data_IF_615921233460
#
_entry.id   IF_615921233460
#
_cell.length_a   1.000
_cell.length_b   1.000
_cell.length_c   1.000
_cell.angle_alpha   90.00
_cell.angle_beta   90.00
_cell.angle_gamma   90.00
#
_symmetry.space_group_name_H-M   'P 1'
#
loop_
_entity.id
_entity.type
_entity.pdbx_description
1 polymer ?
#
# COMPACT_ATOMS: atom_id res chain seq x y z
N UNK A 1 -17.81 7.31 -23.52
CA UNK A 1 -17.56 5.80 -22.68
C UNK A 1 -17.84 4.71 -23.15
N UNK A 2 -19.15 4.56 -23.89
CA UNK A 2 -19.64 3.32 -23.98
C UNK A 2 -19.10 2.59 -25.14
N UNK A 3 -18.71 3.30 -26.29
CA UNK A 3 -17.91 2.70 -27.35
C UNK A 3 -16.63 2.34 -26.58
N UNK A 4 -15.60 3.25 -25.36
CA UNK A 4 -14.57 2.71 -24.85
C UNK A 4 -14.65 1.02 -24.47
N UNK A 5 -15.80 1.15 -23.54
CA UNK A 5 -16.03 -0.09 -22.65
C UNK A 5 -16.55 -1.38 -23.82
N UNK A 6 -16.74 -0.73 -25.12
CA UNK A 6 -17.35 -1.70 -25.63
C UNK A 6 -16.18 -2.43 -26.57
N UNK A 7 -15.31 -1.93 -26.60
CA UNK A 7 -13.59 -2.46 -27.39
C UNK A 7 -13.03 -2.97 -26.17
N UNK A 8 -12.82 -2.37 -24.84
CA UNK A 8 -12.55 -3.55 -23.79
C UNK A 8 -13.14 -4.21 -24.00
N UNK A 9 -13.69 -4.54 -23.46
CA UNK A 9 -15.01 -6.16 -23.24
C UNK A 9 -15.46 -5.60 -21.67
N UNK A 10 -15.60 -4.12 -21.29
CA UNK A 10 -15.85 -3.83 -20.01
C UNK A 10 -17.58 -3.34 -19.58
N UNK A 11 -18.11 -4.45 -18.90
CA UNK A 11 -19.21 -4.28 -18.92
C UNK A 11 -19.61 -3.00 -17.68
N UNK A 12 -20.55 -2.58 -18.20
CA UNK A 12 -20.70 -0.67 -17.44
C UNK A 12 -21.86 -1.62 -16.40
N UNK A 13 -21.72 -0.98 -14.96
CA UNK A 13 -22.81 -1.01 -14.17
C UNK A 13 -23.13 0.58 -13.48
N UNK A 14 -24.37 0.82 -14.37
CA UNK A 14 -25.07 1.91 -13.98
C UNK A 14 -25.65 2.03 -12.61
N UNK A 15 -26.38 2.65 -11.68
CA UNK A 15 -26.56 2.76 -10.97
C UNK A 15 -27.94 3.71 -10.77
N UNK A 16 -29.26 4.10 -10.89
CA UNK A 16 -30.00 5.36 -10.34
C UNK A 16 -29.57 6.35 -9.83
N UNK A 17 -30.18 7.35 -10.41
CA UNK A 17 -30.05 8.94 -10.18
C UNK A 17 -30.65 9.11 -7.97
N UNK A 18 -30.01 9.48 -7.96
CA UNK A 18 -30.11 10.21 -6.18
C UNK A 18 -30.08 8.58 -5.48
N UNK A 19 -29.53 7.38 -5.88
CA UNK A 19 -29.41 6.25 -5.49
C UNK A 19 -27.35 5.93 -4.74
N UNK A 20 -27.08 6.69 -3.65
CA UNK A 20 -25.28 6.89 -3.78
C UNK A 20 -25.25 5.63 -2.95
N UNK A 21 -26.30 5.13 -2.37
CA UNK A 21 -25.83 3.86 -1.61
C UNK A 21 -25.28 2.41 -1.89
N UNK A 22 -26.05 2.46 -3.26
CA UNK A 22 -25.64 1.53 -4.38
C UNK A 22 -24.12 1.73 -4.80
N UNK A 23 -23.73 2.67 -4.49
CA UNK A 23 -22.05 3.07 -5.24
C UNK A 23 -21.01 2.69 -4.13
N UNK A 24 -19.85 1.62 -4.33
CA UNK A 24 -19.30 1.40 -3.42
C UNK A 24 -18.10 2.52 -3.09
N UNK A 25 -18.36 3.04 -4.31
CA UNK A 25 -17.00 4.27 -4.19
C UNK A 25 -17.00 5.53 -3.11
N UNK A 26 -18.37 5.12 -2.82
CA UNK A 26 -18.48 6.61 -1.29
C UNK A 26 -18.06 6.09 -0.51
N UNK A 27 -17.90 4.49 0.21
CA UNK A 27 -17.31 4.44 1.04
C UNK A 27 -15.70 4.70 1.32
N UNK A 28 -15.64 4.66 -0.28
CA UNK A 28 -13.84 4.67 -0.69
C UNK A 28 -13.50 6.55 -0.18
N UNK A 29 -14.58 6.78 -0.78
CA UNK A 29 -14.28 8.40 -0.64
C UNK A 29 -14.42 9.11 0.99
N UNK A 30 -15.16 8.67 1.26
CA UNK A 30 -15.30 9.17 3.01
C UNK A 30 -14.19 8.40 3.43
N UNK A 31 -12.81 7.84 3.57
CA UNK A 31 -12.17 7.68 3.95
C UNK A 31 -11.03 8.61 3.50
N UNK A 32 -11.15 8.88 2.00
CA UNK A 32 -10.34 9.41 1.62
C UNK A 32 -9.95 10.76 2.00
N UNK A 33 -11.48 11.32 1.60
CA UNK A 33 -12.07 12.77 2.47
C UNK A 33 -10.96 13.69 3.66
N UNK A 34 -11.43 12.72 5.10
CA UNK A 34 -10.85 13.05 5.89
C UNK A 34 -8.96 13.21 6.09
N UNK A 35 -8.24 12.33 5.21
CA UNK A 35 -6.84 11.93 5.11
C UNK A 35 -6.52 13.23 4.31
N UNK A 36 -7.18 13.46 3.19
CA UNK A 36 -6.57 14.40 2.27
C UNK A 36 -6.92 15.75 2.95
N UNK A 37 -7.98 16.32 3.75
CA UNK A 37 -7.74 17.45 4.77
C UNK A 37 -6.51 17.49 5.60
N UNK A 38 -6.62 16.49 6.18
CA UNK A 38 -5.24 16.39 7.22
C UNK A 38 -4.18 16.58 6.61
N UNK A 39 -3.48 16.03 5.60
CA UNK A 39 -2.67 15.86 5.01
C UNK A 39 -1.96 17.22 3.84
N UNK A 40 -3.35 18.14 3.70
CA UNK A 40 -2.95 19.39 3.08
C UNK A 40 -2.88 20.33 3.57
N UNK A 41 -3.73 20.14 4.85
CA UNK A 41 -3.59 21.47 5.80
C UNK A 41 -4.44 23.02 5.31
N UNK A 42 -3.78 23.87 5.18
CA UNK A 42 -4.25 25.17 5.01
C UNK A 42 -3.92 25.24 3.44
N UNK A 43 -2.99 24.69 3.00
CA UNK A 43 -2.87 24.99 1.07
C UNK A 43 -3.17 23.91 0.66
N UNK A 44 -4.28 23.88 0.33
CA UNK A 44 -5.59 23.26 -1.02
C UNK A 44 -4.78 22.75 -2.27
N UNK A 45 -4.03 24.22 -2.84
CA UNK A 45 -3.18 23.36 -4.09
C UNK A 45 -2.37 22.16 -4.01
N UNK A 46 -1.97 21.54 -2.89
CA UNK A 46 -0.88 20.60 -2.92
C UNK A 46 -1.61 19.44 -2.84
N UNK A 47 -2.95 19.18 -2.72
CA UNK A 47 -3.55 17.84 -2.91
C UNK A 47 -3.01 16.64 -3.80
N UNK A 48 -2.39 16.72 -4.76
CA UNK A 48 -1.41 16.05 -5.86
C UNK A 48 -0.81 15.47 -4.98
N UNK A 49 0.19 15.74 -4.94
CA UNK A 49 1.44 15.61 -3.98
C UNK A 49 1.28 15.11 -2.89
N UNK A 50 -0.22 14.77 -1.92
CA UNK A 50 -0.47 14.17 -1.32
C UNK A 50 -0.62 12.82 -1.15
N UNK A 51 -1.71 12.95 -2.19
CA UNK A 51 -2.28 11.61 -3.06
C UNK A 51 -1.65 10.56 -2.92
N UNK A 52 -0.42 10.19 -3.43
CA UNK A 52 -0.08 8.87 -3.97
C UNK A 52 0.65 8.35 -2.20
N UNK A 53 0.79 9.17 -1.08
CA UNK A 53 1.35 9.06 0.31
C UNK A 53 -0.39 8.62 1.10
N UNK A 54 -1.14 9.10 0.53
CA UNK A 54 -2.62 8.60 0.77
C UNK A 54 -3.40 7.20 0.40
N UNK A 55 -2.86 7.37 -0.45
CA UNK A 55 -3.12 5.95 -1.50
C UNK A 55 -2.11 4.76 -0.74
N UNK A 56 -0.66 5.06 -0.30
CA UNK A 56 0.08 3.99 -0.61
C UNK A 56 -0.76 3.89 1.41
N UNK A 57 -0.85 4.97 2.33
CA UNK A 57 -1.22 4.50 3.56
C UNK A 57 -3.01 3.60 3.09
N UNK A 58 -3.67 3.68 2.27
CA UNK A 58 -5.06 3.35 2.57
C UNK A 58 -4.96 1.84 2.10
N UNK A 59 -3.87 1.56 1.43
CA UNK A 59 -3.45 0.23 0.80
C UNK A 59 -3.07 -0.60 1.59
N UNK A 60 -2.46 -0.25 2.40
CA UNK A 60 -1.18 -0.68 3.81
C UNK A 60 -2.06 -1.05 5.02
N UNK A 61 -2.96 -0.23 5.29
CA UNK A 61 -4.08 -0.14 6.15
C UNK A 61 -4.85 -1.34 6.57
N UNK A 62 -4.78 -2.30 7.33
CA UNK A 62 -5.53 -3.41 7.76
C UNK A 62 -7.06 -3.33 7.94
N UNK A 63 -8.05 -3.91 7.50
CA UNK A 63 -9.41 -3.80 7.26
C UNK A 63 -9.62 -4.65 8.36
N UNK A 64 -10.44 -4.01 9.38
CA UNK A 64 -11.13 -5.02 10.51
C UNK A 64 -11.89 -5.87 10.50
N UNK A 65 -12.85 -5.67 9.35
CA UNK A 65 -13.45 -7.07 9.19
C UNK A 65 -13.02 -8.10 8.05
N UNK A 66 -11.71 -7.59 7.31
CA UNK A 66 -11.21 -8.39 6.93
C UNK A 66 -9.63 -9.44 7.17
N UNK A 67 -9.31 -9.18 8.21
CA UNK A 67 -8.60 -8.59 8.80
C UNK A 67 -6.92 -8.59 7.77
N UNK A 68 -6.84 -8.26 6.55
CA UNK A 68 -6.26 -7.77 5.58
C UNK A 68 -5.75 -6.51 5.06
N UNK A 69 -5.03 -6.47 4.66
CA UNK A 69 -4.82 -5.22 3.94
C UNK A 69 -5.23 -5.40 2.41
N UNK A 70 -5.35 -4.42 1.83
CA UNK A 70 -5.99 -4.04 0.68
C UNK A 70 -4.90 -4.19 -0.69
N UNK A 71 -3.55 -4.22 -0.20
CA UNK A 71 -2.11 -4.28 -0.65
C UNK A 71 -2.30 -6.12 -0.98
N UNK A 72 -2.20 -6.90 0.09
CA UNK A 72 -2.41 -8.42 0.26
C UNK A 72 -2.83 -9.00 -0.52
N UNK A 73 -4.62 -8.61 -0.33
CA UNK A 73 -5.63 -9.04 -0.82
C UNK A 73 -5.45 -9.18 -2.76
N UNK A 74 -4.68 -7.79 -3.28
CA UNK A 74 -4.37 -7.53 -4.62
C UNK A 74 -3.82 -8.03 -5.54
N UNK A 75 -2.53 -7.88 -4.50
CA UNK A 75 -0.98 -8.42 -4.70
C UNK A 75 -0.34 -9.93 -3.96
N UNK A 76 -1.08 -10.54 -3.43
CA UNK A 76 -0.54 -11.51 -2.58
C UNK A 76 0.75 -11.11 -1.81
N UNK A 77 0.87 -10.35 -1.68
CA UNK A 77 2.08 -9.36 -0.89
C UNK A 77 1.94 -8.20 0.04
N UNK A 78 2.31 -8.38 1.29
CA UNK A 78 2.30 -6.89 1.88
C UNK A 78 3.36 -5.46 0.64
N UNK A 79 3.14 -4.45 0.54
CA UNK A 79 3.80 -2.97 0.23
C UNK A 79 4.85 -2.94 1.16
N UNK A 80 6.18 -2.64 1.02
CA UNK A 80 7.38 -2.80 1.39
C UNK A 80 7.04 -0.82 1.80
N UNK A 81 7.25 -0.69 3.02
CA UNK A 81 7.29 1.08 3.70
C UNK A 81 8.39 1.33 3.60
N UNK A 82 8.80 2.64 3.69
CA UNK A 82 10.01 2.84 3.97
C UNK A 82 10.96 2.71 4.99
N UNK A 83 10.29 2.05 6.09
CA UNK A 83 10.96 1.53 7.47
C UNK A 83 11.66 -0.07 6.41
N UNK A 84 11.29 -0.42 6.39
CA UNK A 84 11.16 -2.05 5.87
C UNK A 84 12.58 -1.99 4.58
N UNK A 85 12.35 -0.61 3.42
CA UNK A 85 13.17 -0.52 2.69
C UNK A 85 14.69 -0.16 3.13
N UNK A 86 14.72 0.84 4.49
CA UNK A 86 16.17 1.34 5.19
C UNK A 86 16.17 0.05 5.56
N UNK A 87 15.67 -0.59 6.43
CA UNK A 87 16.31 -1.62 7.27
C UNK A 87 16.21 -3.55 6.00
N UNK A 88 16.09 -3.50 4.88
CA UNK A 88 15.86 -4.38 4.27
C UNK A 88 17.55 -4.61 3.88
N UNK A 89 18.28 -5.72 4.76
CA UNK A 89 19.00 -6.06 4.15
C UNK A 89 19.41 -7.45 3.29
N UNK A 90 18.02 -7.55 3.34
CA UNK A 90 18.53 -8.84 2.16
C UNK A 90 19.22 -8.41 0.58
N UNK A 91 19.41 -7.19 0.30
CA UNK A 91 20.00 -6.52 -1.01
C UNK A 91 21.45 -6.52 -0.23
N UNK A 92 22.41 -6.81 0.74
CA UNK A 92 23.33 -6.81 0.83
C UNK A 92 23.65 -7.95 1.25
N UNK A 93 23.02 -9.20 2.06
CA UNK A 93 23.31 -10.39 2.01
C UNK A 93 23.04 -11.23 1.15
N UNK A 94 22.32 -10.76 -0.08
CA UNK A 94 21.88 -11.95 -1.41
C UNK A 94 22.81 -11.72 -2.77
N UNK A 95 23.58 -10.18 -2.00
CA UNK A 95 24.85 -10.17 -3.15
C UNK A 95 25.57 -11.05 -3.25
N UNK A 96 26.20 -10.84 -4.50
CA UNK A 96 27.75 -11.70 -4.19
C UNK A 96 28.61 -10.24 -3.32
N UNK A 97 29.04 -11.57 -2.21
CA UNK A 97 30.06 -11.21 -1.17
C UNK A 97 31.41 -11.07 -1.63
N UNK A 98 31.77 -9.91 -1.80
CA UNK A 98 33.51 -10.35 -2.20
C UNK A 98 34.31 -11.08 -1.15
N UNK A 99 33.73 -11.56 0.15
CA UNK A 99 34.72 -12.44 1.18
C UNK A 99 33.38 -13.29 0.76
N UNK A 100 33.29 -14.56 0.68
CA UNK A 100 32.39 -15.54 0.57
C UNK A 100 32.09 -15.93 1.88
N UNK A 101 33.05 -15.61 2.96
CA UNK A 101 32.88 -16.63 4.37
C UNK A 101 31.87 -15.57 5.38
N UNK A 102 31.82 -14.32 4.74
CA UNK A 102 31.02 -13.42 5.49
C UNK A 102 29.36 -13.43 5.38
N UNK A 103 29.00 -14.03 4.27
CA UNK A 103 27.68 -15.18 4.23
C UNK A 103 27.08 -15.39 5.28
N UNK A 104 27.40 -15.99 5.99
CA UNK A 104 27.11 -17.41 7.08
C UNK A 104 26.80 -15.99 8.17
N UNK A 105 27.79 -15.31 8.46
CA UNK A 105 27.69 -14.42 9.87
C UNK A 105 26.44 -13.54 9.14
N UNK A 106 26.46 -13.00 7.66
CA UNK A 106 25.35 -11.90 7.25
C UNK A 106 24.07 -12.64 7.44
N UNK A 107 23.39 -13.47 7.25
CA UNK A 107 22.52 -14.83 7.48
C UNK A 107 21.88 -14.51 8.93
N UNK A 108 23.03 -14.98 9.82
CA UNK A 108 22.82 -14.95 11.58
C UNK A 108 22.51 -13.86 11.74
N UNK A 109 23.17 -12.33 11.47
CA UNK A 109 22.88 -11.06 12.00
C UNK A 109 21.26 -10.92 11.15
N UNK A 110 20.84 -11.37 10.26
CA UNK A 110 19.45 -10.84 10.07
C UNK A 110 18.32 -11.69 10.91
N UNK A 111 19.20 -12.90 10.95
CA UNK A 111 18.06 -13.60 12.46
C UNK A 111 18.14 -12.73 13.25
N UNK A 112 19.34 -12.31 13.86
CA UNK A 112 18.99 -11.37 15.14
C UNK A 112 17.89 -10.15 15.20
N UNK A 113 18.15 -9.63 14.10
CA UNK A 113 17.75 -8.08 14.38
C UNK A 113 15.88 -8.27 13.66
N UNK A 114 16.08 -9.75 12.58
CA UNK A 114 13.93 -9.84 13.43
C UNK A 114 14.02 -10.19 14.24
N UNK A 115 14.26 -10.59 15.18
CA UNK A 115 13.57 -11.10 16.22
C UNK A 115 13.99 -10.09 17.34
N UNK A 116 14.53 -9.10 17.43
CA UNK A 116 14.93 -7.69 17.91
C UNK A 116 13.78 -7.06 17.84
N UNK A 117 13.38 -6.81 16.40
CA UNK A 117 12.46 -6.02 15.42
C UNK A 117 10.72 -6.38 15.63
N UNK A 118 10.92 -8.02 16.68
CA UNK A 118 9.36 -8.25 16.96
C UNK A 118 9.43 -8.15 18.75
N UNK A 119 9.86 -8.07 19.41
CA UNK A 119 10.00 -7.67 20.37
C UNK A 119 9.53 -6.56 21.16
N UNK A 120 9.69 -5.26 19.64
CA UNK A 120 9.22 -4.01 20.12
C UNK A 120 8.17 -3.31 19.23
#
# INVERSE_FOLDING_TARGET
>A
MQQLCFVLDINQSLIPVYHPQANPVERKNRDLKPRLAMMVGNNHTLWIEKLPAIRFALNTSKCESTDHTAAYLTFARELRTLDQVNTDLRSVIHNDNFVPEFTPYLKRFEGYMSQIKRKH
#
